data_IF_718481739336
#
_entry.id   IF_718481739336
#
_cell.length_a   1.000
_cell.length_b   1.000
_cell.length_c   1.000
_cell.angle_alpha   90.00
_cell.angle_beta   90.00
_cell.angle_gamma   90.00
#
_symmetry.space_group_name_H-M   'P 1'
#
loop_
_entity.id
_entity.type
_entity.pdbx_description
1 polymer ?
#
# COMPACT_ATOMS: atom_id res chain seq x y z
N UNK A 1 8.55 -32.85 -6.66
CA UNK A 1 7.79 -34.12 -6.93
C UNK A 1 6.53 -33.03 -6.17
N UNK A 2 5.07 -33.49 -6.29
CA UNK A 2 3.93 -32.85 -5.44
C UNK A 2 3.83 -34.44 -4.73
N UNK A 3 3.43 -34.68 -3.74
CA UNK A 3 3.51 -35.97 -3.26
C UNK A 3 2.27 -35.22 -2.42
N UNK A 4 1.08 -35.84 -2.04
CA UNK A 4 0.03 -36.13 -1.25
C UNK A 4 0.41 -34.85 0.25
N UNK A 5 -0.28 -33.72 0.14
CA UNK A 5 0.01 -32.89 1.09
C UNK A 5 1.38 -32.15 1.23
N UNK A 6 2.27 -32.32 0.78
CA UNK A 6 3.90 -31.48 -0.11
C UNK A 6 4.45 -31.16 -0.65
N UNK A 7 5.22 -30.17 -0.98
CA UNK A 7 6.26 -30.02 -2.50
C UNK A 7 7.42 -31.09 -1.76
N UNK A 8 8.42 -31.28 -1.99
CA UNK A 8 9.32 -31.86 -2.17
C UNK A 8 10.70 -31.43 -3.31
N UNK A 9 12.00 -31.00 -3.13
CA UNK A 9 12.26 -31.08 -4.49
C UNK A 9 13.49 -31.94 -4.45
N UNK A 10 14.32 -32.64 -5.84
CA UNK A 10 15.38 -33.64 -5.46
C UNK A 10 16.39 -32.77 -6.50
N UNK A 11 17.86 -33.10 -6.06
CA UNK A 11 18.44 -32.89 -6.89
C UNK A 11 18.75 -33.71 -8.38
N UNK A 12 20.41 -33.34 -9.16
CA UNK A 12 19.97 -34.09 -10.57
C UNK A 12 20.43 -35.56 -9.93
N UNK A 13 20.99 -35.72 -8.91
CA UNK A 13 21.16 -37.13 -8.41
C UNK A 13 20.26 -37.65 -7.85
N UNK A 14 19.10 -37.16 -8.12
CA UNK A 14 17.97 -38.13 -7.44
C UNK A 14 18.01 -38.00 -5.82
N UNK A 15 18.84 -37.17 -5.04
CA UNK A 15 18.47 -36.84 -3.60
C UNK A 15 17.56 -35.80 -3.27
N UNK A 16 16.66 -35.65 -2.11
CA UNK A 16 15.72 -35.17 -1.63
C UNK A 16 16.80 -33.40 -0.75
N UNK A 17 16.37 -32.57 -1.34
CA UNK A 17 16.24 -30.97 -0.68
C UNK A 17 16.27 -31.00 0.69
N UNK A 18 16.93 -30.64 1.77
CA UNK A 18 16.69 -30.34 2.70
C UNK A 18 17.37 -28.38 2.92
N UNK A 19 16.90 -27.45 4.21
CA UNK A 19 17.29 -26.69 4.54
C UNK A 19 16.96 -25.58 3.37
N UNK A 20 17.55 -24.30 3.52
CA UNK A 20 17.68 -23.48 2.37
C UNK A 20 18.30 -23.79 1.43
N UNK A 21 18.10 -23.71 -0.04
CA UNK A 21 18.53 -24.01 -1.28
C UNK A 21 18.09 -22.92 -2.19
N UNK A 22 19.27 -22.81 -2.67
CA UNK A 22 18.63 -21.41 -4.33
C UNK A 22 18.44 -22.40 -5.25
N UNK A 23 17.30 -22.32 -5.87
CA UNK A 23 16.65 -23.43 -7.02
C UNK A 23 16.24 -21.73 -7.97
N UNK A 24 16.96 -21.36 -9.33
CA UNK A 24 16.83 -20.56 -10.21
C UNK A 24 17.01 -19.60 -9.81
N UNK A 25 16.66 -18.16 -9.44
CA UNK A 25 16.33 -16.68 -8.90
C UNK A 25 16.28 -17.30 -7.79
N UNK A 26 15.24 -17.75 -7.09
CA UNK A 26 15.09 -18.16 -5.67
C UNK A 26 15.70 -18.52 -4.43
N UNK A 27 15.59 -18.47 -3.45
CA UNK A 27 16.24 -19.14 -2.38
C UNK A 27 14.35 -20.16 -1.80
N UNK A 28 14.83 -21.27 -1.08
CA UNK A 28 13.02 -22.17 -0.94
C UNK A 28 13.54 -22.67 0.65
N UNK A 29 13.29 -22.75 1.39
CA UNK A 29 13.50 -23.92 2.65
C UNK A 29 12.81 -25.02 2.70
N UNK A 30 13.60 -26.46 2.75
CA UNK A 30 12.54 -27.61 3.05
C UNK A 30 12.95 -27.94 4.52
N UNK A 31 11.85 -28.49 5.30
CA UNK A 31 11.67 -28.81 6.72
C UNK A 31 12.90 -29.79 6.52
N UNK A 32 13.73 -30.06 7.51
CA UNK A 32 15.16 -30.85 7.78
C UNK A 32 14.87 -31.99 8.13
N UNK A 33 13.43 -32.27 8.43
CA UNK A 33 13.44 -33.94 8.44
C UNK A 33 12.71 -34.58 7.73
N UNK A 34 11.55 -33.81 7.04
CA UNK A 34 10.77 -34.36 6.03
C UNK A 34 10.74 -34.01 4.82
N UNK A 35 11.50 -32.62 4.03
CA UNK A 35 11.98 -32.76 3.05
C UNK A 35 10.78 -31.87 2.50
N UNK A 36 9.48 -31.34 3.24
CA UNK A 36 8.41 -30.54 2.65
C UNK A 36 9.03 -29.31 2.51
N UNK A 37 8.49 -28.64 1.56
CA UNK A 37 8.80 -27.05 1.15
C UNK A 37 7.73 -26.25 1.85
N UNK A 38 8.71 -25.32 2.85
CA UNK A 38 8.01 -24.76 3.81
C UNK A 38 7.69 -23.20 3.07
N UNK A 39 6.37 -22.64 3.40
CA UNK A 39 5.78 -21.68 2.72
C UNK A 39 4.64 -20.91 4.24
N UNK A 40 4.69 -19.90 3.50
CA UNK A 40 3.75 -18.74 4.28
C UNK A 40 4.16 -18.89 5.80
N UNK A 41 5.56 -18.81 5.99
CA UNK A 41 6.17 -18.65 7.51
C UNK A 41 7.60 -18.37 7.12
N UNK A 42 8.38 -17.44 8.73
CA UNK A 42 9.36 -17.37 8.53
C UNK A 42 10.13 -18.22 9.53
N UNK A 43 11.64 -18.59 8.72
CA UNK A 43 12.67 -19.82 8.81
C UNK A 43 13.73 -19.08 9.34
N UNK A 44 14.36 -19.03 10.71
CA UNK A 44 15.67 -18.11 10.74
C UNK A 44 15.66 -16.96 10.46
N UNK A 45 14.66 -16.36 10.34
CA UNK A 45 14.41 -14.73 10.26
C UNK A 45 14.14 -14.13 9.05
N UNK A 46 13.75 -15.14 8.31
CA UNK A 46 13.33 -15.08 6.58
C UNK A 46 12.07 -16.16 6.05
N UNK A 47 11.73 -14.72 5.55
CA UNK A 47 10.05 -15.13 5.35
C UNK A 47 9.56 -15.63 4.04
N UNK A 48 8.95 -16.83 3.85
CA UNK A 48 8.87 -17.49 2.20
C UNK A 48 7.32 -17.38 1.88
N UNK A 49 7.31 -17.30 0.82
CA UNK A 49 5.72 -17.04 0.68
C UNK A 49 4.90 -17.91 0.28
N UNK A 50 3.93 -17.67 -0.27
CA UNK A 50 3.29 -18.90 -0.89
C UNK A 50 3.39 -19.70 -1.81
N UNK A 51 4.15 -19.40 -2.54
CA UNK A 51 5.15 -20.24 -3.25
C UNK A 51 6.29 -20.81 -2.90
N UNK A 52 6.46 -20.32 -1.31
CA UNK A 52 8.00 -21.18 -1.11
C UNK A 52 8.86 -20.08 -1.36
N UNK A 53 9.25 -19.00 -2.32
CA UNK A 53 9.83 -17.83 -2.30
C UNK A 53 10.47 -17.18 -1.28
N UNK A 54 11.99 -17.23 -0.89
CA UNK A 54 11.97 -16.62 -0.17
C UNK A 54 12.13 -15.23 -0.28
N UNK A 55 11.47 -14.46 0.59
CA UNK A 55 11.09 -12.74 0.54
C UNK A 55 12.91 -12.36 0.78
N UNK A 56 13.42 -11.51 0.35
CA UNK A 56 14.55 -11.30 0.36
C UNK A 56 14.51 -9.86 2.10
N UNK A 57 15.03 -9.99 2.58
CA UNK A 57 15.42 -8.98 3.63
C UNK A 57 14.93 -7.91 2.74
N UNK A 58 13.79 -6.59 3.44
CA UNK A 58 13.20 -5.41 2.90
C UNK A 58 14.58 -4.74 3.39
N UNK A 59 14.80 -4.01 1.90
CA UNK A 59 15.45 -2.71 2.00
C UNK A 59 14.93 -2.04 3.38
N UNK A 60 16.34 -1.70 3.94
CA UNK A 60 16.17 -0.89 5.27
C UNK A 60 15.04 0.32 5.33
N UNK A 61 14.04 -0.18 5.88
CA UNK A 61 13.01 0.86 6.17
C UNK A 61 13.41 1.85 6.20
N UNK A 62 13.52 2.73 5.31
CA UNK A 62 13.80 3.98 6.04
C UNK A 62 13.03 5.58 5.27
N UNK A 63 11.50 5.36 4.57
CA UNK A 63 10.72 6.40 4.36
C UNK A 63 9.73 6.75 4.84
N UNK A 64 9.68 8.26 5.85
CA UNK A 64 8.40 8.12 6.75
C UNK A 64 7.58 8.74 6.08
N UNK A 65 6.36 8.21 6.27
CA UNK A 65 5.00 8.38 5.77
C UNK A 65 4.80 10.21 7.06
N UNK A 66 5.11 10.39 7.53
CA UNK A 66 5.17 11.36 8.22
C UNK A 66 6.72 12.17 7.98
N UNK A 67 6.62 12.73 6.90
CA UNK A 67 7.90 13.87 6.74
C UNK A 67 7.67 15.09 5.54
N UNK A 68 8.73 15.80 5.48
CA UNK A 68 8.43 16.98 4.82
C UNK A 68 8.47 16.64 3.14
N UNK A 69 7.44 17.20 2.17
CA UNK A 69 6.91 16.68 1.20
C UNK A 69 8.43 16.43 -0.14
N UNK A 70 8.67 15.31 -0.35
CA UNK A 70 9.39 14.96 -1.61
C UNK A 70 9.19 15.23 -3.35
N UNK A 71 7.75 15.65 -3.32
CA UNK A 71 7.23 15.65 -4.49
C UNK A 71 6.31 17.67 -4.43
N UNK A 72 6.45 17.78 -5.56
CA UNK A 72 5.68 18.85 -5.81
C UNK A 72 4.38 19.07 -6.72
N UNK A 73 3.47 19.55 -6.88
CA UNK A 73 2.06 19.37 -7.84
C UNK A 73 2.62 18.78 -9.22
N UNK A 74 3.83 19.65 -9.97
CA UNK A 74 3.82 19.88 -11.32
C UNK A 74 4.25 18.71 -11.42
N UNK A 75 4.99 17.71 -10.38
CA UNK A 75 5.66 16.43 -10.71
C UNK A 75 4.83 15.12 -10.54
N UNK A 76 3.39 15.41 -9.52
CA UNK A 76 2.53 14.74 -9.32
C UNK A 76 1.90 14.81 -10.69
N UNK A 77 1.48 15.65 -11.49
CA UNK A 77 0.54 15.93 -12.95
C UNK A 77 1.19 15.71 -13.86
N UNK A 78 2.43 15.39 -13.52
CA UNK A 78 3.20 14.52 -15.05
C UNK A 78 3.73 13.68 -14.82
N UNK A 79 3.37 12.72 -13.52
CA UNK A 79 3.49 11.39 -13.14
C UNK A 79 2.49 10.70 -13.57
N UNK A 80 1.13 11.35 -13.66
CA UNK A 80 -0.08 10.68 -13.89
C UNK A 80 -0.23 10.99 -15.38
N UNK A 81 0.39 11.85 -16.33
CA UNK A 81 0.24 12.40 -17.34
C UNK A 81 0.70 11.49 -18.38
N UNK A 82 2.26 11.33 -18.29
CA UNK A 82 3.66 10.24 -18.51
C UNK A 82 3.05 8.85 -18.43
N UNK A 83 1.71 8.08 -17.92
CA UNK A 83 1.15 7.19 -17.75
C UNK A 83 0.41 6.33 -19.40
N UNK A 84 -0.51 8.13 -19.53
CA UNK A 84 -0.92 8.17 -21.08
C UNK A 84 -2.77 7.77 -20.69
N UNK A 85 -2.93 7.70 -19.20
CA UNK A 85 -4.52 7.58 -18.80
C UNK A 85 -5.17 8.72 -19.15
N UNK A 86 -6.01 8.81 -19.42
CA UNK A 86 -7.09 9.59 -19.49
C UNK A 86 -7.70 9.95 -18.26
N UNK A 87 -7.35 11.29 -17.97
CA UNK A 87 -8.01 11.51 -16.46
C UNK A 87 -9.64 11.96 -16.58
N UNK A 88 -10.38 11.23 -15.62
CA UNK A 88 -12.00 11.15 -15.72
C UNK A 88 -12.81 12.16 -14.98
N UNK A 89 -12.68 13.76 -15.97
CA UNK A 89 -13.00 14.71 -15.15
C UNK A 89 -14.10 14.35 -15.07
N UNK A 90 -15.08 14.46 -15.86
CA UNK A 90 -16.85 14.27 -15.60
C UNK A 90 -17.21 13.43 -14.45
N UNK A 91 -16.39 12.29 -13.79
CA UNK A 91 -16.24 11.59 -12.52
C UNK A 91 -16.43 12.87 -11.22
N UNK A 92 -15.05 13.37 -12.00
CA UNK A 92 -14.32 13.78 -10.49
C UNK A 92 -14.55 15.18 -10.02
N UNK A 93 -15.30 16.04 -11.44
CA UNK A 93 -15.83 17.07 -11.26
C UNK A 93 -16.79 17.59 -10.35
N UNK A 94 -17.77 16.21 -10.10
CA UNK A 94 -18.83 16.32 -8.97
C UNK A 94 -18.49 16.26 -7.96
N UNK A 95 -16.89 16.03 -7.25
CA UNK A 95 -16.54 15.98 -5.69
C UNK A 95 -15.27 16.92 -5.92
N UNK A 96 -15.39 17.89 -7.10
CA UNK A 96 -14.96 19.66 -7.01
C UNK A 96 -13.43 19.38 -7.59
N UNK A 97 -12.43 18.18 -8.43
CA UNK A 97 -11.50 17.62 -9.40
C UNK A 97 -11.89 17.87 -10.80
N UNK A 98 -12.00 18.95 -11.27
CA UNK A 98 -12.26 19.06 -12.60
C UNK A 98 -11.17 18.88 -13.83
N UNK A 99 -9.88 18.67 -13.19
CA UNK A 99 -9.08 18.29 -13.29
C UNK A 99 -7.72 17.67 -12.70
N UNK A 100 -6.71 17.35 -13.84
CA UNK A 100 -5.40 16.51 -12.21
C UNK A 100 -4.52 17.31 -12.05
N UNK A 101 -4.46 18.65 -12.38
CA UNK A 101 -3.96 19.27 -11.69
C UNK A 101 -4.62 20.27 -10.56
N UNK A 102 -5.91 20.41 -10.34
CA UNK A 102 -6.98 20.39 -9.12
C UNK A 102 -6.78 19.10 -8.21
N UNK A 103 -7.02 17.94 -9.14
CA UNK A 103 -6.87 17.12 -7.92
C UNK A 103 -5.17 16.91 -7.05
N UNK A 104 -4.17 17.24 -7.93
CA UNK A 104 -3.00 17.23 -7.38
C UNK A 104 -2.57 18.03 -6.46
N UNK A 105 -3.37 19.36 -6.72
CA UNK A 105 -3.51 20.52 -5.66
C UNK A 105 -3.93 20.03 -4.43
N UNK A 106 -5.17 19.46 -4.47
CA UNK A 106 -5.76 18.87 -3.63
C UNK A 106 -5.22 17.89 -2.52
N UNK A 107 -4.58 16.72 -3.12
CA UNK A 107 -3.60 15.97 -2.37
C UNK A 107 -2.14 16.77 -2.11
N UNK A 108 -1.66 17.59 -2.30
CA UNK A 108 -0.65 18.40 -1.64
C UNK A 108 -1.25 19.58 -0.43
N UNK A 109 -1.95 19.87 -0.94
CA UNK A 109 -2.47 20.84 0.63
C UNK A 109 -3.01 19.92 1.85
N UNK A 110 -3.69 18.69 1.64
CA UNK A 110 -4.39 18.02 2.40
C UNK A 110 -2.85 17.24 3.22
N UNK A 111 -1.75 16.92 2.26
CA UNK A 111 -1.09 15.77 3.05
C UNK A 111 -0.46 16.85 3.72
N UNK A 112 0.83 17.97 2.99
CA UNK A 112 1.46 19.04 3.36
C UNK A 112 0.44 19.85 4.79
N UNK A 113 -0.27 19.85 5.02
CA UNK A 113 -1.64 20.34 6.51
C UNK A 113 -0.82 19.57 7.39
N UNK A 114 -1.27 18.27 6.94
CA UNK A 114 -1.31 17.23 7.95
C UNK A 114 0.55 16.64 8.30
N UNK A 115 1.61 16.83 7.77
CA UNK A 115 2.96 16.73 7.52
C UNK A 115 2.77 15.69 7.15
N UNK A 116 1.58 14.66 6.42
CA UNK A 116 2.23 13.57 5.46
C UNK A 116 3.01 13.70 4.08
N UNK A 117 4.25 13.28 3.71
CA UNK A 117 4.70 13.32 2.39
C UNK A 117 3.51 13.22 1.30
N UNK A 118 3.52 13.93 0.58
CA UNK A 118 2.40 13.47 -0.54
C UNK A 118 2.30 12.48 -2.01
N UNK A 119 3.95 12.53 -1.69
CA UNK A 119 3.78 11.46 -2.65
C UNK A 119 3.64 10.03 -1.87
N UNK A 120 3.83 9.87 -0.91
CA UNK A 120 3.40 8.38 -0.37
C UNK A 120 1.80 8.32 -0.75
N UNK A 121 0.72 8.95 0.04
CA UNK A 121 -0.71 9.37 -0.54
C UNK A 121 -0.84 9.30 -2.08
N UNK A 122 -0.24 10.03 -3.05
CA UNK A 122 -0.19 10.15 -4.66
C UNK A 122 -0.06 8.68 -4.60
N UNK A 123 1.14 8.24 -4.32
CA UNK A 123 1.61 6.65 -5.19
C UNK A 123 0.86 5.37 -4.74
N UNK A 124 0.10 5.53 -3.43
CA UNK A 124 -0.94 4.82 -3.02
C UNK A 124 -1.66 5.21 -3.77
N UNK A 125 -2.21 6.09 -3.86
CA UNK A 125 -3.73 6.34 -4.43
C UNK A 125 -3.74 5.61 -5.93
N UNK A 126 -2.36 6.02 -6.73
CA UNK A 126 -2.21 5.31 -8.04
C UNK A 126 -2.08 4.15 -7.75
N UNK A 127 -2.06 3.39 -6.99
CA UNK A 127 -1.69 1.88 -7.14
C UNK A 127 -2.84 1.37 -7.19
N UNK A 128 -3.84 1.34 -5.67
CA UNK A 128 -4.81 1.29 -5.16
C UNK A 128 -5.99 1.54 -6.08
N UNK A 129 -6.12 2.79 -6.82
CA UNK A 129 -6.79 2.66 -8.02
C UNK A 129 -6.60 2.39 -9.66
N UNK A 130 -5.68 2.07 -9.66
CA UNK A 130 -5.37 1.46 -10.56
C UNK A 130 -5.66 3.05 -11.98
N UNK A 131 -4.67 3.85 -11.44
CA UNK A 131 -4.35 4.83 -11.94
C UNK A 131 -5.82 5.86 -12.41
N UNK A 132 -6.21 5.65 -11.29
CA UNK A 132 -7.76 7.10 -11.41
C UNK A 132 -8.76 5.63 -12.37
N UNK A 133 -8.50 4.85 -12.91
CA UNK A 133 -9.66 3.93 -13.96
C UNK A 133 -10.35 3.03 -12.90
N UNK A 134 -10.42 2.46 -11.28
CA UNK A 134 -11.30 2.08 -10.47
C UNK A 134 -11.97 0.83 -11.06
N UNK A 135 -11.03 -0.37 -11.12
CA UNK A 135 -11.06 -1.29 -11.86
C UNK A 135 -11.55 -2.93 -10.91
N UNK A 136 -11.57 -2.26 -8.90
CA UNK A 136 -11.80 -3.25 -7.99
C UNK A 136 -13.31 -2.89 -7.57
N UNK A 137 -13.65 -3.22 -6.40
CA UNK A 137 -14.45 -3.24 -5.78
C UNK A 137 -15.41 -1.66 -5.47
N UNK A 138 -14.21 -0.67 -5.10
CA UNK A 138 -14.45 0.79 -4.73
C UNK A 138 -14.66 1.36 -6.30
N UNK A 139 -16.11 2.56 -6.30
CA UNK A 139 -15.87 3.12 -7.54
C UNK A 139 -15.52 4.35 -7.62
N UNK A 140 -15.63 5.02 -8.70
CA UNK A 140 -14.79 6.26 -8.88
C UNK A 140 -15.65 7.32 -8.04
N UNK A 141 -16.81 7.37 -7.65
CA UNK A 141 -18.20 8.19 -7.61
C UNK A 141 -18.09 8.16 -6.40
N UNK A 142 -17.44 7.09 -5.23
CA UNK A 142 -17.39 6.58 -3.99
C UNK A 142 -16.13 8.18 -3.43
N UNK A 143 -15.20 8.33 -4.36
CA UNK A 143 -14.26 9.13 -4.37
C UNK A 143 -13.12 8.82 -3.11
N UNK A 144 -12.91 7.30 -2.74
CA UNK A 144 -12.11 6.63 -1.84
C UNK A 144 -11.19 6.39 -2.87
N UNK A 145 -10.47 7.21 -2.90
CA UNK A 145 -8.95 6.57 -3.69
C UNK A 145 -7.61 5.38 -3.09
N UNK A 146 -7.95 5.45 -1.95
CA UNK A 146 -7.33 4.18 -0.78
C UNK A 146 -8.03 3.26 -0.25
N UNK A 147 -9.17 2.58 -1.01
CA UNK A 147 -9.69 1.47 -0.71
C UNK A 147 -10.01 1.00 0.88
N UNK A 148 -10.36 2.57 1.14
CA UNK A 148 -10.84 2.25 2.91
C UNK A 148 -11.94 1.69 3.30
N UNK A 149 -11.59 1.04 3.66
CA UNK A 149 -13.00 -0.42 4.37
C UNK A 149 -13.85 -0.94 3.18
N UNK A 150 -13.36 -1.01 2.15
CA UNK A 150 -13.55 -1.87 0.94
C UNK A 150 -12.76 -3.80 1.75
N UNK A 151 -13.93 -4.85 1.85
CA UNK A 151 -13.02 -5.93 2.34
C UNK A 151 -13.58 -7.06 0.95
N UNK A 152 -12.61 -7.93 1.29
CA UNK A 152 -12.79 -9.77 0.30
C UNK A 152 -14.59 -10.15 0.91
N UNK A 153 -14.90 -9.34 2.17
CA UNK A 153 -16.28 -10.08 2.19
C UNK A 153 -17.38 -8.95 1.58
N UNK A 154 -17.20 -8.24 0.77
CA UNK A 154 -17.36 -7.65 -0.37
C UNK A 154 -18.63 -6.39 0.26
N UNK A 155 -17.34 -5.76 1.29
CA UNK A 155 -18.21 -3.95 1.51
C UNK A 155 -17.60 -3.21 0.33
N UNK A 156 -18.52 -2.06 -0.09
CA UNK A 156 -18.14 -1.43 -0.98
C UNK A 156 -16.77 -0.40 -0.85
N UNK A 157 -16.48 -0.22 0.67
CA UNK A 157 -15.90 0.91 1.19
C UNK A 157 -16.36 2.23 1.64
N UNK A 158 -15.71 2.86 1.92
CA UNK A 158 -15.90 4.10 2.49
C UNK A 158 -16.60 5.32 1.15
N UNK A 159 -17.79 6.34 1.35
CA UNK A 159 -18.67 6.68 0.29
C UNK A 159 -18.33 8.18 1.15
N UNK A 160 -17.69 9.12 -0.03
CA UNK A 160 -17.44 10.62 0.51
C UNK A 160 -18.31 11.23 -0.65
N UNK A 161 -19.18 10.76 -1.27
CA UNK A 161 -19.99 11.52 -2.05
C UNK A 161 -20.75 12.60 -1.77
N UNK A 162 -21.52 12.17 -0.58
CA UNK A 162 -22.04 12.84 0.67
C UNK A 162 -21.47 14.42 0.79
N UNK A 163 -20.35 14.68 0.70
CA UNK A 163 -20.11 15.96 0.69
C UNK A 163 -20.28 16.75 -0.74
N UNK A 164 -20.56 16.61 -1.06
CA UNK A 164 -20.79 17.05 -2.75
C UNK A 164 -19.76 17.46 -3.62
N UNK A 165 -19.27 19.01 -3.64
CA UNK A 165 -18.50 19.67 -4.29
C UNK A 165 -17.27 18.74 -3.55
N UNK A 166 -17.22 18.91 -2.18
CA UNK A 166 -15.92 18.98 -1.38
C UNK A 166 -15.29 17.50 -1.56
N UNK A 167 -16.34 16.38 -2.16
CA UNK A 167 -16.51 14.92 -1.79
C UNK A 167 -14.89 14.24 -2.30
N UNK A 168 -14.16 14.69 -3.29
CA UNK A 168 -12.67 14.49 -3.63
C UNK A 168 -11.97 14.68 -2.25
N UNK A 169 -11.85 16.29 -2.23
CA UNK A 169 -11.11 16.76 -0.78
C UNK A 169 -11.61 15.54 0.32
N UNK A 170 -12.29 15.41 0.94
CA UNK A 170 -13.03 14.59 2.27
C UNK A 170 -12.37 13.15 1.42
N UNK A 171 -12.40 12.35 1.04
CA UNK A 171 -12.06 11.23 0.28
C UNK A 171 -10.08 11.25 0.59
N UNK A 172 -9.34 12.46 -0.05
CA UNK A 172 -8.49 12.40 0.18
C UNK A 172 -8.09 12.77 1.36
N UNK A 173 -8.61 13.66 2.18
CA UNK A 173 -8.83 13.99 3.76
C UNK A 173 -8.58 12.64 4.86
N UNK A 174 -9.29 11.40 4.44
CA UNK A 174 -9.20 10.78 4.97
C UNK A 174 -8.36 9.30 4.56
N UNK A 175 -7.53 9.40 3.52
CA UNK A 175 -6.53 8.68 3.53
C UNK A 175 -5.69 9.15 3.86
N UNK A 176 -5.40 10.71 4.16
CA UNK A 176 -3.71 11.34 4.55
C UNK A 176 -4.20 11.19 5.91
N UNK A 177 -5.02 10.85 6.78
CA UNK A 177 -5.39 10.60 8.11
C UNK A 177 -5.29 9.11 8.62
N UNK A 178 -5.65 8.49 7.80
CA UNK A 178 -5.38 6.92 7.64
C UNK A 178 -3.77 6.78 7.77
N UNK A 179 -3.05 7.30 7.23
CA UNK A 179 -1.64 6.83 6.79
C UNK A 179 -0.82 8.01 8.28
N UNK A 180 -1.45 8.97 8.59
CA UNK A 180 -1.10 9.56 9.90
C UNK A 180 -1.11 8.85 10.97
N UNK A 181 -2.24 8.36 11.10
CA UNK A 181 -2.77 7.29 11.69
C UNK A 181 -1.63 5.87 12.50
N UNK A 182 -1.05 5.34 10.72
CA UNK A 182 -0.30 4.27 10.77
C UNK A 182 0.87 5.10 11.48
N UNK A 183 1.42 6.10 11.26
CA UNK A 183 2.84 6.69 11.52
C UNK A 183 3.22 7.10 12.97
N UNK A 184 1.61 7.35 13.69
CA UNK A 184 2.15 8.21 14.88
C UNK A 184 1.75 7.51 15.57
N UNK A 185 2.12 7.44 16.60
CA UNK A 185 1.60 6.57 18.23
C UNK A 185 0.88 7.04 19.38
N UNK A 186 -0.09 6.38 19.55
CA UNK A 186 -1.17 7.61 20.29
C UNK A 186 -1.75 8.67 19.72
N UNK A 187 -1.82 9.26 18.37
CA UNK A 187 -2.31 9.71 17.10
C UNK A 187 -4.01 9.54 18.04
N UNK A 188 -4.63 11.00 18.58
CA UNK A 188 -6.26 11.21 18.66
C UNK A 188 -6.16 12.19 17.30
N UNK A 189 -7.88 11.97 17.01
CA UNK A 189 -8.51 13.29 16.57
C UNK A 189 -7.91 14.96 17.04
N UNK A 190 -7.95 15.14 17.87
CA UNK A 190 -7.24 16.10 18.71
C UNK A 190 -5.83 17.00 17.77
N UNK A 191 -5.07 15.69 17.15
CA UNK A 191 -3.63 16.48 17.08
C UNK A 191 -3.92 16.38 15.12
N UNK A 192 -5.14 15.73 14.53
CA UNK A 192 -5.15 15.98 13.40
C UNK A 192 -5.35 18.07 12.87
N UNK A 193 -5.03 18.14 11.33
CA UNK A 193 -4.97 19.51 11.27
C UNK A 193 -6.34 19.92 10.97
N UNK A 194 -7.10 18.90 10.47
CA UNK A 194 -8.69 19.14 10.06
C UNK A 194 -9.61 18.10 10.68
N UNK A 195 -10.86 18.56 11.03
CA UNK A 195 -11.96 17.67 11.45
C UNK A 195 -11.99 16.18 10.93
N UNK A 196 -11.66 14.96 11.62
CA UNK A 196 -11.51 13.52 11.24
C UNK A 196 -12.84 13.05 10.22
N UNK A 197 -12.41 12.69 8.99
CA UNK A 197 -13.37 12.21 8.15
C UNK A 197 -12.97 10.84 8.17
N UNK A 198 -12.07 10.18 8.07
CA UNK A 198 -11.55 8.78 8.28
C UNK A 198 -12.48 7.75 8.66
N UNK A 199 -13.60 7.29 8.49
CA UNK A 199 -14.54 6.11 9.01
C UNK A 199 -13.76 4.79 10.02
N UNK A 200 -12.71 4.83 9.52
CA UNK A 200 -11.67 4.10 10.16
C UNK A 200 -10.78 4.45 10.90
N UNK A 201 -10.38 5.06 11.50
CA UNK A 201 -9.36 5.98 11.78
C UNK A 201 -9.19 5.65 13.28
N UNK A 202 -10.55 5.56 14.44
CA UNK A 202 -10.21 4.95 15.45
C UNK A 202 -9.97 3.19 15.46
N UNK A 203 -10.20 2.43 14.26
CA UNK A 203 -9.85 1.07 14.07
C UNK A 203 -8.03 0.81 13.87
N UNK A 204 -7.34 1.70 13.06
CA UNK A 204 -5.90 1.81 12.87
C UNK A 204 -5.23 1.53 15.04
N UNK A 205 -4.41 0.46 14.44
CA UNK A 205 -3.57 0.48 15.71
C UNK A 205 -2.12 1.31 15.43
N UNK A 206 -2.63 2.43 16.21
CA UNK A 206 -1.74 4.18 16.32
C UNK A 206 0.27 3.54 16.17
N UNK A 207 0.75 3.91 15.50
CA UNK A 207 2.34 4.12 15.28
C UNK A 207 2.32 2.78 14.89
N UNK A 208 1.53 1.50 14.16
CA UNK A 208 2.63 0.51 13.75
C UNK A 208 2.68 0.29 12.53
N UNK A 209 2.92 1.36 11.63
CA UNK A 209 4.13 1.29 10.61
C UNK A 209 3.95 2.90 10.30
N UNK A 210 5.59 3.03 10.64
CA UNK A 210 6.53 4.47 11.15
C UNK A 210 6.84 4.78 9.29
N UNK A 211 7.14 3.61 8.48
CA UNK A 211 7.39 3.98 7.40
C UNK A 211 6.81 3.04 5.87
N UNK A 212 6.56 3.84 4.86
CA UNK A 212 5.66 3.14 3.72
C UNK A 212 6.38 1.90 3.24
N UNK A 213 7.16 1.26 3.86
CA UNK A 213 7.98 0.03 3.55
C UNK A 213 6.63 -1.07 4.16
N UNK A 214 6.72 -0.35 5.36
CA UNK A 214 5.77 -1.54 6.65
C UNK A 214 4.48 -0.90 6.25
N UNK A 215 3.58 -0.52 5.19
CA UNK A 215 2.22 -0.41 5.05
C UNK A 215 2.05 -1.66 4.91
N UNK A 216 2.91 -3.22 3.94
CA UNK A 216 2.25 -4.00 4.00
C UNK A 216 2.75 -5.33 4.83
N UNK A 217 1.69 -5.92 5.27
CA UNK A 217 1.88 -6.86 6.43
C UNK A 217 3.22 -7.88 6.70
N UNK A 218 3.12 -8.20 5.63
CA UNK A 218 4.75 -8.73 4.95
C UNK A 218 5.87 -8.23 5.21
N UNK A 219 5.96 -6.90 5.13
CA UNK A 219 7.20 -6.52 5.42
C UNK A 219 7.13 -5.63 6.75
N UNK A 220 5.36 -5.80 7.67
CA UNK A 220 6.07 -4.94 8.68
C UNK A 220 6.30 -5.80 10.09
N UNK A 221 7.46 -5.54 10.53
CA UNK A 221 8.03 -6.59 12.03
C UNK A 221 6.99 -6.93 12.76
N UNK A 222 5.82 -5.97 13.01
CA UNK A 222 4.64 -6.58 14.16
C UNK A 222 3.67 -7.24 13.59
N UNK A 223 4.00 -7.78 11.84
CA UNK A 223 3.03 -7.93 11.06
C UNK A 223 1.10 -7.13 10.99
N UNK A 224 1.57 -5.76 11.68
CA UNK A 224 0.87 -4.53 10.69
C UNK A 224 0.76 -4.05 9.50
N UNK A 225 -0.24 -3.88 9.03
CA UNK A 225 -0.42 -3.36 7.90
C UNK A 225 -1.34 -2.35 6.92
N UNK A 226 -1.69 -1.91 6.23
CA UNK A 226 -2.59 -1.67 5.23
C UNK A 226 -3.22 -2.32 4.42
N UNK A 227 -1.77 -3.04 3.52
CA UNK A 227 -2.79 -4.34 2.97
C UNK A 227 -1.91 -5.83 3.16
N UNK A 228 -2.74 -6.76 2.87
CA UNK A 228 -2.02 -8.12 3.27
C UNK A 228 -0.96 -8.60 2.16
N UNK A 229 -1.08 -7.86 0.61
CA UNK A 229 -0.16 -8.52 -0.40
C UNK A 229 1.28 -8.22 0.00
N UNK A 230 2.22 -9.33 -0.73
CA UNK A 230 3.57 -9.16 -0.76
C UNK A 230 4.18 -7.79 -1.57
N UNK A 231 5.07 -7.99 -0.88
CA UNK A 231 5.69 -7.02 -1.39
C UNK A 231 5.03 -4.76 -1.85
N UNK A 232 3.54 -4.73 -0.77
CA UNK A 232 2.89 -3.80 -1.09
C UNK A 232 3.54 -2.41 -0.77
N UNK A 233 4.48 -2.38 0.52
CA UNK A 233 5.30 -0.97 0.50
C UNK A 233 6.26 -0.85 -0.51
N UNK A 234 6.85 -1.47 -0.50
CA UNK A 234 7.96 -2.07 -1.57
C UNK A 234 7.67 -0.94 -3.12
N UNK A 235 6.11 -1.64 -3.42
CA UNK A 235 5.98 -1.47 -4.87
C UNK A 235 5.34 0.68 -4.67
N UNK A 236 4.97 0.93 -3.48
CA UNK A 236 4.62 2.32 -3.16
C UNK A 236 5.99 3.34 -3.22
N UNK A 237 7.12 2.16 -2.64
CA UNK A 237 8.43 3.01 -3.03
C UNK A 237 8.87 2.80 -4.30
N UNK A 238 8.60 2.07 -5.23
CA UNK A 238 8.93 2.13 -6.37
C UNK A 238 8.45 3.15 -7.09
N UNK A 239 7.06 3.31 -7.00
CA UNK A 239 6.15 4.55 -7.27
C UNK A 239 6.99 5.85 -7.13
N UNK A 240 7.25 5.97 -5.83
CA UNK A 240 7.33 7.06 -5.42
C UNK A 240 9.53 7.08 -6.02
N UNK A 241 9.66 6.43 -6.40
CA UNK A 241 11.63 6.74 -6.75
C UNK A 241 11.15 7.14 -8.88
N UNK A 242 9.67 6.73 -9.03
CA UNK A 242 9.07 6.83 -10.14
C UNK A 242 8.94 8.59 -10.72
N UNK A 243 7.91 8.79 -9.71
CA UNK A 243 7.45 10.43 -9.35
C UNK A 243 8.43 11.01 -9.40
N UNK A 244 9.60 11.01 -8.58
CA UNK A 244 10.58 11.94 -8.44
C UNK A 244 11.63 12.40 -9.24
N UNK A 245 12.08 11.47 -10.01
CA UNK A 245 12.58 11.43 -11.52
C UNK A 245 12.08 12.58 -12.37
#
# INVERSE_FOLDING_TARGET
>A
CNLPGKTVYYNTDGKMLYKEQKIGSYYYYFDAVTGAMIKNTTVNGRYYNSEGKRVEKQQDASHLIVNNATTNVTQMVQFYKNTGNVYPADKLKKGGADSIEKFANIYYEEATAEGVDPAVAWCQSMKETGWLRFGGQVKIEQFNFAGLGATDNGASGADFSKYGENGVRMGVRAQIQHLKAYAVSGLTEKDLKYACVDPRFSLVNKGSAKYVEWLGTHENPIGAGWATGVDYGPDIIKLMNQLER
#
